data_IF_311830108192
#
_entry.id   IF_311830108192
#
_cell.length_a   1.000
_cell.length_b   1.000
_cell.length_c   1.000
_cell.angle_alpha   90.00
_cell.angle_beta   90.00
_cell.angle_gamma   90.00
#
_symmetry.space_group_name_H-M   'P 1'
#
loop_
_entity.id
_entity.type
_entity.pdbx_description
1 polymer ?
#
# COMPACT_ATOMS: atom_id res chain seq x y z
N UNK A 1 11.13 -3.90 14.65
CA UNK A 1 11.76 -3.12 13.33
C UNK A 1 12.29 -4.50 12.35
N UNK A 2 11.32 -4.12 11.36
CA UNK A 2 11.51 -4.76 10.06
C UNK A 2 12.82 -4.84 9.25
N UNK A 3 13.61 -5.92 9.32
CA UNK A 3 14.69 -6.15 8.74
C UNK A 3 15.05 -6.04 7.62
N UNK A 4 13.44 -6.67 6.99
CA UNK A 4 12.98 -6.64 5.52
C UNK A 4 13.63 -5.62 4.59
N UNK A 5 14.58 -5.27 3.46
CA UNK A 5 14.95 -4.58 2.43
C UNK A 5 13.36 -3.90 1.65
N UNK A 6 13.56 -2.83 1.40
CA UNK A 6 12.51 -2.84 -0.06
C UNK A 6 12.76 -3.51 -1.07
N UNK A 7 12.05 -3.86 -1.96
CA UNK A 7 12.12 -4.85 -3.70
C UNK A 7 12.86 -3.46 -4.44
N UNK A 8 13.71 -3.57 -5.22
CA UNK A 8 14.33 -3.29 -6.36
C UNK A 8 13.45 -3.03 -6.81
N UNK A 9 12.73 -4.28 -7.64
CA UNK A 9 11.35 -4.23 -8.85
C UNK A 9 10.66 -3.86 -8.22
N UNK A 10 9.38 -3.27 -8.87
CA UNK A 10 8.26 -3.16 -8.86
C UNK A 10 7.40 -4.36 -8.39
N UNK A 11 7.20 -5.04 -7.56
CA UNK A 11 6.21 -6.07 -7.57
C UNK A 11 4.95 -6.19 -8.09
N UNK A 12 4.09 -7.10 -9.42
CA UNK A 12 3.58 -7.10 -10.08
C UNK A 12 2.40 -7.42 -9.27
N UNK A 13 0.83 -6.48 -9.81
CA UNK A 13 -0.48 -6.92 -9.02
C UNK A 13 -0.65 -8.56 -9.08
N UNK A 14 -0.75 -9.06 -7.47
CA UNK A 14 -1.37 -10.20 -7.64
C UNK A 14 -2.71 -10.43 -7.44
N UNK A 15 -3.22 -11.19 -8.28
CA UNK A 15 -4.78 -11.79 -8.58
C UNK A 15 -5.42 -11.73 -7.34
N UNK A 16 -4.95 -12.12 -6.36
CA UNK A 16 -5.26 -12.27 -5.13
C UNK A 16 -4.87 -11.33 -3.98
N UNK A 17 -5.03 -10.31 -2.84
CA UNK A 17 -4.33 -9.46 -2.07
C UNK A 17 -3.55 -10.42 -1.42
N UNK A 18 -2.39 -10.27 -0.86
CA UNK A 18 -1.50 -10.34 0.42
C UNK A 18 -2.30 -10.62 1.76
N UNK A 19 -2.91 -9.68 1.79
CA UNK A 19 -3.28 -9.37 3.08
C UNK A 19 -5.07 -9.20 3.11
N UNK A 20 -5.53 -8.98 4.09
CA UNK A 20 -7.19 -9.03 4.15
C UNK A 20 -7.49 -7.49 4.59
N UNK A 21 -8.04 -7.05 3.25
CA UNK A 21 -8.86 -5.25 3.44
C UNK A 21 -10.24 -5.32 3.74
N UNK A 22 -10.65 -6.44 3.81
CA UNK A 22 -12.11 -6.62 4.48
C UNK A 22 -12.34 -7.35 5.77
N UNK A 23 -11.43 -7.69 6.54
CA UNK A 23 -11.77 -7.72 7.61
C UNK A 23 -11.51 -9.22 8.36
N UNK A 24 -11.39 -10.33 7.10
CA UNK A 24 -10.79 -11.53 7.24
C UNK A 24 -9.95 -11.91 8.21
N UNK A 25 -9.52 -13.26 8.47
CA UNK A 25 -8.73 -13.74 8.88
C UNK A 25 -7.26 -14.28 7.83
N UNK A 26 -8.21 -14.36 6.59
CA UNK A 26 -7.46 -14.60 5.31
C UNK A 26 -7.53 -13.43 4.02
N UNK A 27 -6.74 -13.72 3.00
CA UNK A 27 -6.73 -13.07 1.78
C UNK A 27 -8.10 -12.74 1.40
N UNK A 28 -9.06 -12.10 1.30
CA UNK A 28 -10.25 -11.72 1.68
C UNK A 28 -10.57 -10.57 0.03
N UNK A 29 -9.65 -10.83 -1.02
CA UNK A 29 -9.39 -9.27 -1.73
C UNK A 29 -8.89 -9.90 -3.08
N UNK A 30 -9.62 -9.65 -4.29
CA UNK A 30 -8.91 -10.11 -4.93
C UNK A 30 -8.85 -8.40 -6.22
N UNK A 31 -7.78 -7.56 -7.09
CA UNK A 31 -7.73 -6.52 -8.05
C UNK A 31 -8.51 -6.55 -8.93
N UNK A 32 -9.38 -5.76 -9.38
CA UNK A 32 -10.07 -5.99 -10.56
C UNK A 32 -9.91 -4.18 -11.21
N UNK A 33 -9.73 -4.41 -12.48
CA UNK A 33 -9.65 -2.85 -12.97
C UNK A 33 -9.17 -2.03 -12.04
N UNK A 34 -8.12 -2.28 -11.00
CA UNK A 34 -7.41 -1.12 -10.62
C UNK A 34 -7.95 -0.94 -9.13
N UNK A 35 -8.98 -1.75 -8.44
CA UNK A 35 -9.36 -1.82 -7.36
C UNK A 35 -9.88 -3.16 -6.73
N UNK A 36 -10.26 -2.78 -5.35
CA UNK A 36 -9.97 -4.14 -4.52
C UNK A 36 -11.22 -4.39 -4.52
N UNK A 37 -11.90 -5.34 -4.47
CA UNK A 37 -13.83 -6.21 -4.23
C UNK A 37 -13.26 -7.29 -3.11
N UNK A 38 -14.04 -7.43 -2.23
CA UNK A 38 -14.60 -8.44 -1.21
C UNK A 38 -15.06 -9.66 -1.58
N UNK A 39 -13.92 -11.01 -1.89
CA UNK A 39 -14.13 -12.24 -2.55
C UNK A 39 -15.63 -13.10 -1.89
N UNK A 40 -15.32 -12.40 -0.51
CA UNK A 40 -16.68 -13.10 0.25
C UNK A 40 -18.22 -11.92 0.22
N UNK A 41 -18.42 -11.14 -0.81
CA UNK A 41 -19.18 -10.49 -1.14
C UNK A 41 -19.96 -11.22 -2.22
N UNK A 42 -20.96 -11.51 -2.80
CA UNK A 42 -22.10 -12.10 -3.64
C UNK A 42 -22.08 -13.64 -3.91
N UNK A 43 -22.02 -14.11 -4.84
CA UNK A 43 -22.88 -15.33 -5.15
C UNK A 43 -21.69 -16.36 -6.36
N UNK A 44 -20.87 -16.90 -5.56
CA UNK A 44 -20.24 -17.24 -7.02
C UNK A 44 -19.20 -16.10 -7.73
N UNK A 45 -18.98 -16.17 -9.48
CA UNK A 45 -18.16 -15.09 -9.34
C UNK A 45 -18.62 -13.62 -9.39
N UNK A 46 -19.61 -13.35 -9.06
CA UNK A 46 -20.57 -11.92 -9.13
C UNK A 46 -20.13 -11.21 -8.04
N UNK A 47 -18.98 -10.26 -7.79
CA UNK A 47 -18.58 -9.75 -6.46
C UNK A 47 -20.10 -8.60 -6.18
N UNK A 48 -20.16 -8.18 -5.24
CA UNK A 48 -21.29 -7.02 -4.68
C UNK A 48 -21.13 -6.41 -3.68
N UNK A 49 -19.57 -6.39 -3.36
CA UNK A 49 -19.43 -5.22 -2.37
C UNK A 49 -17.63 -5.01 -2.42
N UNK A 50 -17.29 -3.44 -2.79
CA UNK A 50 -15.72 -3.35 -3.13
C UNK A 50 -15.97 -2.35 -4.55
N UNK A 51 -14.80 -2.03 -4.84
CA UNK A 51 -14.93 -1.44 -6.20
C UNK A 51 -14.27 0.64 -5.57
N UNK A 52 -13.83 0.74 -4.18
CA UNK A 52 -13.97 1.76 -3.57
C UNK A 52 -12.32 1.96 -3.18
N UNK A 53 -12.13 0.79 -2.59
CA UNK A 53 -10.47 0.64 -2.27
C UNK A 53 -9.67 0.78 -3.44
N UNK A 54 -8.83 1.48 -3.66
CA UNK A 54 -8.01 1.44 -4.90
C UNK A 54 -6.40 0.35 -4.66
N UNK A 55 -6.49 -0.35 -5.72
CA UNK A 55 -4.95 -1.66 -5.44
C UNK A 55 -3.77 -1.08 -5.08
N UNK A 56 -3.14 -1.31 -4.19
CA UNK A 56 -1.67 -0.99 -3.53
C UNK A 56 -0.79 -0.95 -4.68
N UNK A 57 -1.01 -2.30 -5.70
CA UNK A 57 0.60 -2.60 -6.72
C UNK A 57 0.22 -2.12 -7.79
N UNK A 58 -1.57 -2.40 -8.66
CA UNK A 58 -1.55 -1.43 -9.80
C UNK A 58 -1.80 0.19 -9.39
N UNK A 59 -2.35 0.55 -8.52
CA UNK A 59 -2.38 1.47 -8.97
C UNK A 59 -2.28 2.67 -7.27
N UNK A 60 -0.57 2.46 -7.23
CA UNK A 60 -0.24 2.80 -6.12
C UNK A 60 -0.46 4.18 -5.18
N UNK A 61 -0.75 5.13 -5.95
CA UNK A 61 -0.41 6.22 -6.01
C UNK A 61 -1.97 6.55 -5.33
N UNK A 62 -3.76 6.52 -6.08
CA UNK A 62 -4.55 6.34 -5.38
C UNK A 62 -4.67 5.63 -3.97
N UNK A 63 -4.00 4.33 -3.82
CA UNK A 63 -3.48 3.69 -2.82
C UNK A 63 -3.15 4.11 -1.37
N UNK A 64 -2.24 5.15 -1.93
CA UNK A 64 -1.55 6.21 -0.93
C UNK A 64 -2.41 7.06 -0.18
N UNK A 65 -3.17 7.56 -1.30
CA UNK A 65 -4.19 8.83 -1.19
C UNK A 65 -5.34 8.17 -0.19
N UNK A 66 -5.84 7.29 -0.37
CA UNK A 66 -6.85 6.54 0.37
C UNK A 66 -5.96 6.06 1.78
N UNK A 67 -4.85 5.53 1.85
CA UNK A 67 -4.58 5.47 3.31
C UNK A 67 -4.53 6.51 4.25
N UNK A 68 -4.01 7.89 3.36
CA UNK A 68 -3.33 9.09 4.38
C UNK A 68 -4.96 9.45 4.48
N UNK A 69 -4.65 9.99 6.18
CA UNK A 69 -5.72 11.22 6.72
C UNK A 69 -5.77 12.41 6.48
N UNK A 70 -4.50 13.14 6.09
CA UNK A 70 -4.92 14.29 5.43
C UNK A 70 -3.59 14.52 4.53
N UNK A 71 -4.07 15.57 3.33
CA UNK A 71 -3.49 16.19 2.49
C UNK A 71 -2.36 16.34 2.70
N UNK A 72 -1.82 17.05 3.91
CA UNK A 72 -0.33 17.43 4.40
C UNK A 72 0.30 16.40 4.91
N UNK A 73 -0.48 15.07 4.73
CA UNK A 73 0.77 14.16 5.40
C UNK A 73 1.98 13.87 4.17
N UNK A 74 3.28 13.57 4.52
CA UNK A 74 4.56 13.61 3.91
C UNK A 74 4.86 12.12 4.06
N UNK A 75 4.85 11.39 2.95
CA UNK A 75 5.77 10.66 2.53
C UNK A 75 7.39 10.61 2.25
N UNK A 76 8.01 10.31 3.51
CA UNK A 76 9.24 10.46 3.81
C UNK A 76 10.18 8.95 4.19
N UNK A 77 11.36 8.65 3.95
CA UNK A 77 12.10 7.95 3.66
C UNK A 77 12.54 7.45 5.33
N UNK A 78 11.98 6.03 5.55
CA UNK A 78 12.18 5.79 7.55
C UNK A 78 13.91 6.08 7.57
N UNK A 79 14.95 6.29 6.96
CA UNK A 79 16.21 6.06 7.33
C UNK A 79 16.80 7.84 7.51
N UNK A 80 16.51 8.24 6.63
CA UNK A 80 16.74 10.09 6.44
C UNK A 80 15.59 10.87 6.42
N UNK A 81 14.78 10.50 6.68
CA UNK A 81 13.53 11.24 6.37
C UNK A 81 13.32 12.52 5.61
N UNK A 82 13.72 12.54 4.31
CA UNK A 82 13.92 12.98 2.86
C UNK A 82 12.71 12.14 1.95
N UNK A 83 11.86 13.13 1.54
CA UNK A 83 10.77 12.87 0.61
C UNK A 83 11.56 11.36 -0.33
N UNK A 84 10.69 10.89 -0.42
CA UNK A 84 10.66 9.50 -1.47
C UNK A 84 9.30 10.53 -2.90
N UNK A 85 10.49 9.24 -3.74
CA UNK A 85 9.82 9.79 -5.37
C UNK A 85 9.42 7.84 -5.52
N UNK A 86 8.86 8.13 -7.02
CA UNK A 86 8.59 5.93 -7.05
C UNK A 86 7.50 5.81 -5.95
N UNK A 87 6.70 6.11 -5.61
CA UNK A 87 6.42 5.88 -4.66
C UNK A 87 5.53 3.88 -5.38
N UNK A 88 5.84 3.12 -4.47
CA UNK A 88 5.19 1.81 -4.75
C UNK A 88 4.18 0.81 -3.45
N UNK A 89 3.50 0.07 -3.53
CA UNK A 89 3.90 -1.13 -2.50
C UNK A 89 4.57 -2.55 -2.70
N UNK A 90 4.98 -3.08 -1.28
CA UNK A 90 5.27 -4.29 -1.68
C UNK A 90 4.37 -5.18 -0.34
N UNK A 91 4.51 -6.63 -0.53
CA UNK A 91 4.42 -7.27 0.35
C UNK A 91 5.82 -7.33 1.26
N UNK A 92 5.34 -7.86 2.52
CA UNK A 92 6.24 -8.00 3.51
C UNK A 92 5.95 -9.30 4.35
N UNK A 93 7.48 -9.93 5.02
CA UNK A 93 7.25 -11.06 5.88
C UNK A 93 6.22 -11.42 6.95
N UNK A 94 4.96 -10.15 7.11
CA UNK A 94 3.65 -11.01 7.56
C UNK A 94 2.57 -10.19 6.85
N UNK A 95 1.24 -10.90 6.74
CA UNK A 95 0.19 -10.56 5.83
C UNK A 95 0.17 -8.62 6.30
N UNK A 96 0.97 -8.08 5.23
CA UNK A 96 0.92 -6.86 5.41
C UNK A 96 1.94 -6.11 4.07
N UNK A 97 1.45 -4.81 3.41
CA UNK A 97 1.65 -4.12 2.47
C UNK A 97 2.27 -3.39 3.32
N UNK A 98 3.43 -2.79 2.79
CA UNK A 98 4.34 -1.27 3.14
C UNK A 98 4.21 -0.84 1.68
N UNK A 99 4.50 0.73 2.20
CA UNK A 99 4.91 1.53 1.25
C UNK A 99 6.45 1.98 1.27
N UNK A 100 7.20 1.95 -0.10
CA UNK A 100 8.44 2.54 -0.47
C UNK A 100 8.38 3.36 -1.59
N UNK A 101 9.92 3.94 -1.35
CA UNK A 101 9.76 4.48 -2.89
C UNK A 101 11.64 5.17 -2.94
N UNK A 102 11.69 5.75 -4.07
CA UNK A 102 13.43 6.10 -4.39
C UNK A 102 13.56 6.69 -3.26
N UNK A 103 14.45 6.87 -2.46
CA UNK A 103 15.40 8.29 -1.71
C UNK A 103 16.53 8.12 -2.52
N UNK A 104 16.19 10.17 -2.76
CA UNK A 104 17.87 10.22 -3.42
C UNK A 104 19.27 10.42 -2.43
N UNK A 105 18.69 10.80 -1.15
CA UNK A 105 19.67 11.17 0.09
C UNK A 105 20.42 9.35 -0.15
N UNK A 106 19.58 8.29 0.38
CA UNK A 106 20.32 7.39 0.45
C UNK A 106 20.73 6.35 -1.25
N UNK A 107 20.38 7.03 -1.87
CA UNK A 107 20.80 6.33 -3.66
C UNK A 107 19.90 4.93 -3.17
N UNK A 108 18.91 4.64 -2.76
CA UNK A 108 18.04 3.10 -3.14
C UNK A 108 16.80 3.47 -3.02
N UNK A 109 15.82 2.36 -2.71
CA UNK A 109 14.50 2.26 -2.42
C UNK A 109 14.70 2.59 -0.63
N UNK A 110 13.86 2.69 -0.23
CA UNK A 110 13.56 2.75 1.62
C UNK A 110 12.13 2.83 1.74
N UNK A 111 11.76 2.01 3.24
CA UNK A 111 10.59 1.83 3.21
C UNK A 111 9.98 3.31 3.50
N UNK A 112 8.65 3.74 3.12
CA UNK A 112 8.11 5.00 3.68
C UNK A 112 7.65 5.05 5.41
N UNK A 113 8.33 6.16 5.92
CA UNK A 113 6.76 6.53 7.19
C UNK A 113 6.05 7.96 6.55
N UNK A 114 4.95 7.58 7.13
CA UNK A 114 4.22 9.16 7.36
C UNK A 114 4.51 10.38 8.10
N UNK A 115 4.84 11.69 7.87
CA UNK A 115 4.98 12.31 8.86
C UNK A 115 3.57 13.29 8.79
N UNK A 116 2.82 12.99 10.28
CA UNK A 116 1.58 13.49 10.39
C UNK A 116 2.35 14.69 10.86
N UNK A 117 1.38 15.98 10.00
CA UNK A 117 1.47 17.53 11.00
C UNK A 117 0.45 17.21 12.20
N UNK A 118 1.16 17.32 13.18
CA UNK A 118 -0.02 17.61 14.64
C UNK A 118 -0.35 18.82 14.10
N UNK A 119 -1.44 19.12 13.75
CA UNK A 119 -2.45 20.13 14.33
C UNK A 119 -2.20 20.33 15.73
N UNK A 120 -1.68 21.64 16.00
CA UNK A 120 -1.52 21.85 17.21
C UNK A 120 -3.11 22.54 18.01
N UNK A 121 -3.63 21.53 18.36
CA UNK A 121 -4.77 22.39 19.19
C UNK A 121 -4.73 23.02 20.07
#
# INVERSE_FOLDING_TARGET
>A
MINEKPPIEIQECPVQMPVSYFGATYQDSQCIDGYLWDLDSGDGEYLTSGGDIPCPFCNPIDHLEYQLNDDQDKVICSVCRSNLSQLNWAETSKPSVKLYGFCSKCECNQWADIDETQENE
#
